data_IF_585408157669
#
_entry.id   IF_585408157669
#
_cell.length_a   1.000
_cell.length_b   1.000
_cell.length_c   1.000
_cell.angle_alpha   90.00
_cell.angle_beta   90.00
_cell.angle_gamma   90.00
#
_symmetry.space_group_name_H-M   'P 1'
#
loop_
_entity.id
_entity.type
_entity.pdbx_description
1 polymer ?
#
# COMPACT_ATOMS: atom_id res chain seq x y z
N UNK A 1 -4.08 10.41 19.74
CA UNK A 1 -5.20 9.77 19.17
C UNK A 1 -4.80 9.38 17.81
N UNK A 2 -5.19 8.29 17.38
CA UNK A 2 -4.86 7.67 16.09
C UNK A 2 -6.15 7.97 15.44
N UNK A 3 -6.71 8.28 14.53
CA UNK A 3 -8.11 8.30 14.13
C UNK A 3 -7.96 7.13 12.69
N UNK A 4 -8.44 6.53 12.50
CA UNK A 4 -8.70 5.33 10.92
C UNK A 4 -9.47 6.30 10.29
N UNK A 5 -9.60 6.86 8.98
CA UNK A 5 -10.35 7.06 7.86
C UNK A 5 -10.43 5.99 7.28
N UNK A 6 -12.25 5.06 7.42
CA UNK A 6 -12.43 4.43 6.48
C UNK A 6 -13.06 4.77 5.11
N UNK A 7 -12.94 5.35 4.41
CA UNK A 7 -12.80 5.09 3.26
C UNK A 7 -11.80 5.06 1.75
N UNK A 8 -12.19 5.26 0.78
CA UNK A 8 -10.68 5.34 -0.18
C UNK A 8 -10.58 6.38 -0.34
N UNK A 9 -9.33 7.00 -0.64
CA UNK A 9 -8.62 8.31 -0.59
C UNK A 9 -9.22 8.84 -1.67
N UNK A 10 -10.19 9.55 -2.15
CA UNK A 10 -10.68 10.27 -3.22
C UNK A 10 -10.11 11.80 -2.86
N UNK A 11 -10.18 12.70 -3.78
CA UNK A 11 -10.17 14.23 -4.06
C UNK A 11 -11.13 14.93 -2.58
N UNK A 12 -11.94 14.50 -2.54
CA UNK A 12 -13.18 15.13 -1.69
C UNK A 12 -13.29 14.38 -0.58
N UNK A 13 -12.77 13.30 -0.01
CA UNK A 13 -12.40 12.72 1.45
C UNK A 13 -11.01 13.22 2.06
N UNK A 14 -9.90 13.57 0.98
CA UNK A 14 -8.22 13.55 1.33
C UNK A 14 -8.36 14.87 1.70
N UNK A 15 -8.06 16.24 1.49
CA UNK A 15 -7.87 16.81 2.42
C UNK A 15 -8.17 17.28 3.82
N UNK A 16 -9.58 17.05 4.34
CA UNK A 16 -9.72 17.05 5.68
C UNK A 16 -9.51 16.21 6.68
N UNK A 17 -9.17 14.90 6.45
CA UNK A 17 -8.15 14.28 7.26
C UNK A 17 -6.78 14.60 7.00
N UNK A 18 -5.92 14.80 5.78
CA UNK A 18 -4.90 15.21 6.04
C UNK A 18 -4.47 16.36 7.10
N UNK A 19 -5.61 17.52 7.34
CA UNK A 19 -5.53 18.59 7.57
C UNK A 19 -5.45 18.51 8.91
N UNK A 20 -5.97 17.45 10.02
CA UNK A 20 -6.15 17.08 10.93
C UNK A 20 -4.15 16.26 11.66
N UNK A 21 -3.43 16.23 10.78
CA UNK A 21 -1.99 15.36 11.15
C UNK A 21 -0.55 16.58 10.67
N UNK A 22 0.22 16.55 11.31
CA UNK A 22 1.05 16.91 11.19
C UNK A 22 2.25 16.43 10.78
N UNK A 23 2.30 15.31 9.81
CA UNK A 23 3.13 14.28 9.17
C UNK A 23 2.14 12.93 8.54
N UNK A 24 2.21 13.05 7.17
CA UNK A 24 1.73 12.06 6.53
C UNK A 24 2.61 10.75 5.66
N UNK A 25 2.33 9.69 6.06
CA UNK A 25 2.80 8.90 5.43
C UNK A 25 1.97 7.96 4.03
N UNK A 26 2.90 7.88 3.06
CA UNK A 26 2.19 7.18 2.06
C UNK A 26 2.85 5.62 2.04
N UNK A 27 1.83 4.57 2.26
CA UNK A 27 1.94 3.72 1.85
C UNK A 27 0.94 2.79 0.76
N UNK A 28 0.73 3.69 -0.03
CA UNK A 28 0.17 3.01 -1.47
C UNK A 28 0.67 2.20 -2.09
N UNK A 29 0.16 2.01 -2.97
CA UNK A 29 1.19 1.00 -3.86
C UNK A 29 0.36 1.37 -5.33
N UNK A 30 0.02 2.63 -5.87
CA UNK A 30 -0.67 2.96 -7.06
C UNK A 30 -0.21 4.76 -6.73
N UNK A 31 -0.02 4.35 -8.46
CA UNK A 31 0.98 6.05 -9.00
C UNK A 31 0.13 7.25 -8.56
N UNK A 32 -1.64 7.04 -8.66
CA UNK A 32 -2.29 8.05 -8.74
C UNK A 32 -2.74 8.69 -6.92
N UNK A 33 -2.46 7.70 -6.13
CA UNK A 33 -2.77 8.08 -4.63
C UNK A 33 -1.54 8.79 -4.25
N UNK A 34 -0.31 8.43 -4.42
CA UNK A 34 1.08 9.15 -4.54
C UNK A 34 0.70 10.81 -5.12
N UNK A 35 0.06 11.35 -5.93
CA UNK A 35 0.13 12.45 -6.18
C UNK A 35 -1.03 13.06 -5.85
N UNK A 36 -2.30 12.25 -5.40
CA UNK A 36 -2.69 13.16 -4.82
C UNK A 36 -2.67 13.37 -3.52
N UNK A 37 -2.16 12.56 -2.18
CA UNK A 37 -1.47 12.85 -1.26
C UNK A 37 -0.24 13.57 -0.89
N UNK A 38 0.32 13.52 -1.96
CA UNK A 38 1.41 15.15 -2.51
C UNK A 38 0.87 15.91 -2.34
N UNK A 39 0.02 16.40 -3.46
CA UNK A 39 -0.73 17.97 -3.33
C UNK A 39 -1.55 18.16 -2.42
N UNK A 40 -2.44 17.14 -1.83
CA UNK A 40 -2.49 17.34 0.01
C UNK A 40 -2.14 17.78 0.65
N UNK A 41 -0.89 16.90 1.09
CA UNK A 41 0.19 17.17 2.05
C UNK A 41 0.55 19.07 1.55
N UNK A 42 1.14 19.27 0.58
CA UNK A 42 1.47 20.72 -0.49
C UNK A 42 0.58 21.42 0.37
N UNK A 43 -0.82 21.23 -0.50
CA UNK A 43 -1.85 22.28 0.12
C UNK A 43 -1.96 22.79 2.12
N UNK A 44 -1.84 21.64 2.65
CA UNK A 44 -2.09 21.85 4.01
C UNK A 44 -0.65 22.36 4.33
N UNK A 45 0.08 22.07 3.98
CA UNK A 45 1.80 22.30 4.65
C UNK A 45 2.37 21.25 5.30
N UNK A 46 2.14 20.59 5.03
CA UNK A 46 2.58 19.14 5.68
C UNK A 46 3.89 18.32 5.12
N UNK A 47 4.46 17.37 6.05
CA UNK A 47 5.75 16.60 5.40
C UNK A 47 4.91 15.24 4.76
N UNK A 48 5.28 14.95 3.51
CA UNK A 48 4.93 13.40 3.01
C UNK A 48 6.12 12.77 3.15
N UNK A 49 6.34 11.28 4.17
CA UNK A 49 7.08 10.47 4.21
C UNK A 49 6.68 9.33 2.91
N UNK A 50 7.62 9.11 1.94
CA UNK A 50 6.73 8.24 0.72
C UNK A 50 7.68 6.95 0.68
N UNK A 51 7.15 5.92 0.63
CA UNK A 51 8.20 4.86 0.23
C UNK A 51 7.37 3.61 -0.78
N UNK A 52 7.85 3.51 -1.64
CA UNK A 52 7.25 2.56 -2.51
C UNK A 52 7.99 1.19 -3.07
N UNK A 53 7.94 -0.20 -3.31
CA UNK A 53 8.69 -1.16 -3.73
C UNK A 53 8.03 -1.37 -5.05
N UNK A 54 9.25 -2.26 -5.60
CA UNK A 54 8.53 -3.18 -6.92
C UNK A 54 9.88 -4.12 -7.15
N UNK A 55 8.97 -5.88 -7.32
CA UNK A 55 9.76 -6.99 -6.63
C UNK A 55 11.04 -7.18 -5.69
N UNK A 56 11.93 -6.51 -5.79
CA UNK A 56 13.12 -6.38 -4.77
C UNK A 56 13.74 -5.31 -4.72
N UNK A 57 12.97 -4.06 -5.31
CA UNK A 57 13.52 -2.76 -4.62
C UNK A 57 12.79 -2.18 -3.94
N UNK A 58 13.10 -1.52 -3.74
CA UNK A 58 12.49 -0.26 -2.46
C UNK A 58 13.30 1.40 -3.03
N UNK A 59 12.54 2.06 -2.44
CA UNK A 59 12.65 3.40 -2.34
C UNK A 59 12.44 4.26 -1.19
N UNK A 60 12.74 5.12 -0.49
CA UNK A 60 12.30 6.18 0.50
C UNK A 60 12.61 7.36 0.50
N UNK A 61 11.62 8.55 0.66
CA UNK A 61 12.41 10.01 0.65
C UNK A 61 11.30 10.55 1.76
N UNK A 62 11.44 12.01 2.38
CA UNK A 62 10.60 12.64 2.80
C UNK A 62 10.92 13.87 1.59
N UNK A 63 9.42 14.32 1.51
CA UNK A 63 9.11 15.16 0.57
C UNK A 63 8.47 16.60 1.26
N UNK A 64 8.63 17.62 1.00
CA UNK A 64 7.52 18.88 1.80
C UNK A 64 8.25 19.40 2.98
N UNK A 65 9.25 18.90 3.52
CA UNK A 65 9.67 19.03 5.05
C UNK A 65 10.15 20.65 5.11
N UNK A 66 9.38 21.04 5.93
CA UNK A 66 10.08 22.36 5.98
C UNK A 66 10.11 23.11 4.43
N UNK A 67 9.35 23.49 3.37
CA UNK A 67 9.00 23.79 2.64
C UNK A 67 9.81 23.22 1.35
N UNK A 68 10.28 22.22 1.63
CA UNK A 68 11.73 21.36 0.98
C UNK A 68 10.56 20.76 -0.64
N UNK A 69 11.29 19.99 -1.39
CA UNK A 69 10.74 19.45 -2.77
C UNK A 69 9.67 18.79 -2.33
N UNK A 70 8.39 19.01 -3.32
CA UNK A 70 7.16 17.57 -3.06
C UNK A 70 7.91 16.77 -4.59
N UNK A 71 6.39 15.75 -3.98
CA UNK A 71 6.54 14.84 -5.13
C UNK A 71 7.26 14.95 -6.86
N UNK A 72 6.46 16.02 -6.92
CA UNK A 72 6.31 16.43 -8.43
C UNK A 72 7.44 17.18 -8.85
N UNK A 73 8.09 18.22 -8.00
CA UNK A 73 9.65 18.42 -7.94
C UNK A 73 10.21 16.94 -9.10
N UNK A 74 10.03 15.75 -8.64
CA UNK A 74 10.59 14.92 -9.34
C UNK A 74 10.25 14.25 -10.49
N UNK A 75 8.53 13.84 -10.10
CA UNK A 75 7.59 13.61 -10.96
C UNK A 75 6.90 14.46 -11.35
N UNK A 76 6.89 15.14 -12.66
CA UNK A 76 6.49 16.50 -12.59
C UNK A 76 4.86 16.21 -13.16
N UNK A 77 4.92 15.34 -14.16
CA UNK A 77 3.38 14.82 -14.30
C UNK A 77 2.98 13.29 -14.19
N UNK A 78 1.38 13.16 -13.70
CA UNK A 78 1.17 11.81 -13.41
C UNK A 78 1.56 11.03 -15.05
N UNK A 79 2.01 9.70 -15.01
CA UNK A 79 1.96 9.17 -16.11
C UNK A 79 0.68 8.82 -16.97
N UNK A 80 0.57 8.62 -18.59
CA UNK A 80 -0.57 7.92 -18.92
C UNK A 80 -1.05 7.06 -18.69
N UNK A 81 -2.54 7.15 -18.19
CA UNK A 81 -3.31 5.52 -17.74
C UNK A 81 -2.64 4.28 -18.43
N UNK A 82 -2.66 4.56 -19.97
CA UNK A 82 -1.77 3.34 -20.47
C UNK A 82 -0.22 2.21 -19.95
N UNK A 83 0.46 3.40 -19.66
CA UNK A 83 1.88 2.82 -19.14
C UNK A 83 1.95 3.04 -17.90
N UNK A 84 0.86 2.93 -17.10
CA UNK A 84 0.75 2.69 -15.59
C UNK A 84 0.59 1.29 -15.28
N UNK A 85 1.65 0.74 -15.21
CA UNK A 85 1.78 -0.80 -14.83
C UNK A 85 1.19 -1.51 -13.19
N UNK A 86 0.41 -1.79 -13.30
CA UNK A 86 0.01 -2.26 -12.15
C UNK A 86 0.58 -3.41 -11.41
N UNK A 87 1.27 -3.06 -9.95
CA UNK A 87 2.25 -3.66 -9.39
C UNK A 87 1.85 -5.36 -9.00
N UNK A 88 0.26 -5.83 -9.76
CA UNK A 88 0.58 -6.83 -9.46
C UNK A 88 1.04 -7.94 -10.65
N UNK A 89 1.36 -7.27 -11.43
CA UNK A 89 2.49 -8.40 -12.62
C UNK A 89 4.09 -8.47 -12.12
N UNK A 90 4.37 -7.66 -11.15
CA UNK A 90 5.57 -7.86 -10.45
C UNK A 90 5.32 -8.56 -9.09
N UNK A 91 5.39 -10.13 -8.65
CA UNK A 91 5.97 -10.86 -7.53
C UNK A 91 6.45 -10.29 -6.73
N UNK A 92 6.14 -9.48 -5.85
CA UNK A 92 6.60 -8.67 -4.47
C UNK A 92 7.13 -9.33 -3.38
N UNK A 93 8.24 -9.31 -2.93
CA UNK A 93 8.51 -9.94 -1.52
C UNK A 93 7.67 -8.62 -0.35
N UNK A 94 7.19 -9.51 0.21
CA UNK A 94 6.58 -8.56 1.05
C UNK A 94 7.15 -8.32 2.44
N UNK A 95 8.91 -8.64 2.95
CA UNK A 95 9.75 -8.90 3.22
C UNK A 95 10.17 -7.04 3.06
N UNK A 96 10.44 -7.03 1.74
CA UNK A 96 11.20 -5.66 1.12
C UNK A 96 9.85 -4.90 1.85
N UNK A 97 8.59 -4.90 1.56
CA UNK A 97 7.34 -3.92 2.14
C UNK A 97 7.72 -3.98 3.82
N UNK A 98 7.94 -5.21 4.34
CA UNK A 98 8.24 -4.63 5.76
C UNK A 98 9.35 -3.50 6.42
N UNK A 99 10.71 -3.94 5.36
CA UNK A 99 11.92 -3.43 5.35
C UNK A 99 11.90 -1.72 5.70
N UNK A 100 11.02 -1.28 4.42
CA UNK A 100 10.39 0.33 3.89
C UNK A 100 9.55 0.46 4.76
N UNK A 101 8.58 -0.20 5.38
CA UNK A 101 7.45 0.03 6.68
C UNK A 101 8.07 0.74 7.70
N UNK A 102 9.13 -0.06 8.29
CA UNK A 102 9.83 -0.09 9.23
C UNK A 102 11.10 1.62 9.01
N UNK A 103 11.63 1.81 8.06
CA UNK A 103 12.38 2.74 7.47
C UNK A 103 11.27 4.23 7.73
N UNK A 104 9.99 3.93 7.08
CA UNK A 104 8.56 4.96 7.04
C UNK A 104 8.45 5.33 7.89
N UNK A 105 7.96 4.44 9.28
CA UNK A 105 7.63 4.78 10.14
C UNK A 105 8.33 5.46 11.08
N UNK A 106 9.99 5.48 11.12
CA UNK A 106 11.35 5.77 11.81
C UNK A 106 11.11 7.00 11.51
N UNK A 107 11.42 7.45 9.50
CA UNK A 107 11.21 8.76 9.34
C UNK A 107 9.83 9.64 10.12
N UNK A 108 8.53 9.13 9.93
CA UNK A 108 7.22 9.79 10.62
C UNK A 108 7.72 10.09 12.18
N UNK A 109 8.44 9.56 12.81
CA UNK A 109 8.67 9.54 14.22
C UNK A 109 9.74 10.85 14.43
N UNK A 110 10.56 10.08 13.24
CA UNK A 110 11.76 11.93 13.93
C UNK A 110 10.90 12.92 13.37
N UNK A 111 10.37 13.06 12.67
CA UNK A 111 9.62 14.56 12.32
C UNK A 111 8.61 14.54 13.27
N UNK A 112 8.11 13.61 13.44
CA UNK A 112 7.24 13.91 15.04
C UNK A 112 7.84 14.55 16.13
N UNK A 113 8.67 13.83 16.12
CA UNK A 113 9.93 13.97 17.67
C UNK A 113 10.64 15.18 17.59
N UNK A 114 10.43 16.10 16.26
CA UNK A 114 11.20 17.14 15.95
C UNK A 114 13.05 16.74 15.79
N UNK A 115 13.49 16.08 15.67
CA UNK A 115 14.90 15.22 15.21
C UNK A 115 14.68 15.64 13.76
N UNK A 116 14.36 15.99 13.20
CA UNK A 116 14.40 16.29 11.60
C UNK A 116 14.26 14.98 10.73
N UNK A 117 14.33 15.11 9.67
CA UNK A 117 13.98 13.94 8.55
C UNK A 117 15.27 13.52 8.12
N UNK A 118 15.79 12.29 8.09
CA UNK A 118 16.69 12.05 7.45
C UNK A 118 16.22 11.40 6.00
N UNK A 119 16.82 11.90 4.57
CA UNK A 119 16.05 12.12 3.28
C UNK A 119 14.95 13.35 3.02
N UNK A 120 14.80 14.19 3.75
CA UNK A 120 14.75 15.66 2.95
C UNK A 120 15.69 15.83 1.71
N UNK A 121 15.30 15.91 0.59
CA UNK A 121 16.50 16.15 -0.52
C UNK A 121 17.44 15.04 -0.71
N UNK A 122 16.97 13.97 -0.03
CA UNK A 122 17.46 12.58 -0.95
C UNK A 122 16.58 11.38 -1.34
N UNK A 123 17.18 10.38 -2.00
CA UNK A 123 16.31 9.09 -2.52
C UNK A 123 16.52 8.42 -1.49
N UNK A 124 16.90 7.61 -0.72
CA UNK A 124 17.20 6.02 -0.21
C UNK A 124 16.83 4.89 -1.37
N UNK A 125 17.52 4.34 -2.10
CA UNK A 125 17.26 3.14 -2.91
C UNK A 125 17.54 1.91 -1.87
N UNK A 126 17.04 0.85 -1.99
CA UNK A 126 17.14 -0.32 -1.35
C UNK A 126 16.90 -1.61 -2.39
N UNK A 127 17.97 -2.51 -2.63
CA UNK A 127 18.37 -3.30 -3.48
C UNK A 127 18.29 -4.31 -2.74
N UNK A 128 17.03 -5.32 -2.22
CA UNK A 128 17.07 -6.63 -1.78
C UNK A 128 18.29 -7.58 -2.29
N UNK A 129 18.14 -7.70 -3.23
CA UNK A 129 18.75 -9.11 -3.90
C UNK A 129 20.46 -8.87 -3.39
N UNK A 130 20.91 -7.34 -3.49
CA UNK A 130 22.56 -7.44 -3.21
C UNK A 130 22.23 -6.99 -1.69
N UNK A 131 21.42 -6.75 -1.00
CA UNK A 131 21.17 -6.03 0.44
C UNK A 131 22.23 -4.84 0.60
N UNK A 132 21.90 -3.91 -0.58
CA UNK A 132 22.86 -2.90 -0.59
C UNK A 132 21.43 -1.42 -0.69
N UNK A 133 22.29 -0.76 0.71
CA UNK A 133 21.28 0.69 0.26
C UNK A 133 22.04 1.90 -0.17
N UNK A 134 21.57 2.67 -1.21
CA UNK A 134 22.05 3.74 -2.02
C UNK A 134 21.71 5.20 -2.14
N UNK A 135 22.24 6.03 -1.48
CA UNK A 135 21.05 7.72 -1.39
C UNK A 135 21.78 7.91 -2.35
N UNK A 136 20.68 8.55 -3.13
CA UNK A 136 20.91 9.62 -3.75
C UNK A 136 20.63 11.32 -3.73
N UNK A 137 21.31 12.11 -4.08
CA UNK A 137 20.71 13.13 -3.60
C UNK A 137 20.17 13.99 -4.47
N UNK A 138 18.54 14.84 -4.43
CA UNK A 138 17.59 15.07 -5.28
C UNK A 138 18.23 16.44 -5.23
N UNK A 139 17.56 17.51 -6.80
CA UNK A 139 17.71 18.39 -7.49
C UNK A 139 16.77 18.99 -5.98
N UNK A 140 17.27 20.30 -5.82
CA UNK A 140 16.35 21.09 -4.80
C UNK A 140 14.71 21.56 -5.95
N UNK A 141 14.02 22.05 -4.96
CA UNK A 141 12.49 22.54 -5.56
C UNK A 141 12.59 23.01 -6.48
N UNK A 142 11.85 22.61 -7.70
CA UNK A 142 11.29 23.24 -9.09
C UNK A 142 10.66 25.00 -8.53
N UNK A 143 11.39 25.67 -9.00
CA UNK A 143 10.37 27.01 -8.88
C UNK A 143 9.18 27.37 -10.10
N UNK A 144 9.16 26.40 -10.87
CA UNK A 144 8.19 26.04 -11.98
C UNK A 144 6.85 24.88 -11.53
N UNK A 145 7.22 24.34 -10.21
CA UNK A 145 6.43 23.59 -10.03
C UNK A 145 4.98 23.38 -10.27
N UNK A 146 3.90 22.53 -10.64
CA UNK A 146 2.44 22.92 -10.77
C UNK A 146 1.90 22.94 -8.86
N UNK A 147 2.61 22.27 -8.12
CA UNK A 147 2.11 22.16 -6.71
C UNK A 147 3.00 22.95 -5.46
N UNK A 148 4.16 23.22 -5.69
CA UNK A 148 5.12 23.91 -4.75
C UNK A 148 5.71 25.19 -5.36
N UNK A 149 5.62 25.69 -6.72
CA UNK A 149 6.31 26.41 -6.99
C UNK A 149 6.18 27.95 -6.65
N UNK A 150 6.40 28.97 -7.30
CA UNK A 150 6.67 30.33 -7.06
C UNK A 150 4.48 30.43 -7.79
N UNK A 151 4.30 29.45 -8.73
CA UNK A 151 3.06 30.11 -9.13
C UNK A 151 2.11 28.76 -8.98
N UNK A 152 1.80 28.14 -8.03
CA UNK A 152 1.33 26.96 -7.95
C UNK A 152 -0.02 26.94 -9.31
N UNK A 153 -0.45 25.99 -9.80
CA UNK A 153 -1.59 25.57 -10.64
C UNK A 153 -2.45 24.48 -9.93
N UNK A 154 -2.06 23.62 -9.55
CA UNK A 154 -2.21 23.05 -8.39
C UNK A 154 -2.57 23.70 -7.07
N UNK A 155 -4.41 24.09 -7.30
CA UNK A 155 -4.81 24.51 -5.64
C UNK A 155 -5.72 24.03 -5.18
N UNK A 156 -6.32 22.82 -5.79
CA UNK A 156 -7.36 22.01 -5.38
C UNK A 156 -6.49 20.50 -6.07
N UNK A 157 -7.93 19.89 -4.53
CA UNK A 157 -7.27 18.31 -5.26
C UNK A 157 -7.53 17.85 -6.64
N UNK A 158 -7.09 17.18 -7.40
CA UNK A 158 -7.65 16.77 -8.80
C UNK A 158 -8.33 15.15 -9.10
N UNK A 159 -9.54 14.65 -9.64
CA UNK A 159 -9.52 13.74 -9.60
C UNK A 159 -8.42 13.10 -10.24
N UNK A 160 -7.63 11.83 -9.56
CA UNK A 160 -6.11 11.33 -10.04
C UNK A 160 -6.87 10.05 -11.09
N UNK A 161 -7.79 9.74 -10.34
CA UNK A 161 -8.72 7.97 -10.82
C UNK A 161 -9.21 8.22 -11.92
N UNK A 162 -10.13 9.58 -11.95
CA UNK A 162 -10.73 9.83 -13.67
C UNK A 162 -9.66 10.17 -13.95
N UNK A 163 -8.30 10.71 -13.96
CA UNK A 163 -7.46 11.50 -15.04
C UNK A 163 -6.43 10.19 -15.17
N UNK A 164 -5.89 9.30 -14.17
CA UNK A 164 -4.91 8.14 -14.57
C UNK A 164 -5.92 6.53 -14.87
N UNK A 165 -6.93 6.96 -15.37
CA UNK A 165 -7.85 5.38 -15.40
C UNK A 165 -7.11 4.84 -14.56
N UNK A 166 -7.29 4.67 -13.28
CA UNK A 166 -7.17 3.08 -12.51
C UNK A 166 -7.85 3.87 -10.95
N UNK A 167 -8.46 2.80 -10.68
CA UNK A 167 -9.07 3.22 -9.25
C UNK A 167 -7.98 3.24 -8.37
N UNK A 168 -8.05 3.19 -7.08
CA UNK A 168 -7.23 3.05 -6.02
C UNK A 168 -7.88 1.25 -5.33
N UNK A 169 -8.47 0.70 -6.05
CA UNK A 169 -9.42 -0.48 -5.73
C UNK A 169 -9.17 -1.24 -7.12
N UNK A 170 -8.17 -0.97 -8.52
CA UNK A 170 -8.10 -1.55 -9.51
C UNK A 170 -7.10 -2.91 -8.56
N UNK A 171 -7.09 -3.19 -7.48
CA UNK A 171 -6.40 -4.63 -7.38
C UNK A 171 -7.61 -5.35 -6.95
N UNK A 172 -8.50 -4.84 -6.76
CA UNK A 172 -9.50 -5.81 -6.19
C UNK A 172 -10.42 -5.95 -7.56
N UNK A 173 -10.21 -6.93 -8.28
CA UNK A 173 -10.76 -8.16 -9.03
C UNK A 173 -11.72 -7.97 -8.53
N UNK A 174 -13.09 -8.17 -9.35
CA UNK A 174 -14.82 -8.58 -8.35
C UNK A 174 -14.17 -9.44 -7.63
N UNK A 175 -14.03 -9.60 -6.21
CA UNK A 175 -14.07 -10.83 -5.98
C UNK A 175 -15.26 -11.33 -5.95
N UNK A 176 -16.11 -12.04 -6.47
CA UNK A 176 -16.88 -12.94 -6.01
C UNK A 176 -16.89 -13.18 -4.51
N UNK A 177 -17.20 -12.80 -3.39
CA UNK A 177 -17.37 -13.19 -2.06
C UNK A 177 -18.44 -13.85 -1.85
N UNK A 178 -17.92 -14.92 -1.84
CA UNK A 178 -19.20 -16.03 -1.48
C UNK A 178 -20.19 -15.47 -0.32
N UNK A 179 -21.36 -15.37 -0.44
CA UNK A 179 -22.75 -15.14 0.20
C UNK A 179 -22.16 -15.89 1.96
N UNK A 180 -22.75 -14.90 2.54
CA UNK A 180 -22.44 -15.62 4.20
C UNK A 180 -23.07 -16.87 4.50
N UNK A 181 -24.14 -17.41 3.73
CA UNK A 181 -24.30 -18.46 3.70
C UNK A 181 -22.89 -19.65 3.12
N UNK A 182 -22.78 -19.52 2.35
CA UNK A 182 -21.37 -20.19 2.39
C UNK A 182 -20.24 -20.39 3.11
N UNK A 183 -20.05 -19.25 3.97
CA UNK A 183 -19.02 -18.92 5.39
C UNK A 183 -19.75 -19.99 7.06
N UNK A 184 -18.67 -20.42 7.75
CA UNK A 184 -18.97 -20.81 8.66
C UNK A 184 -17.88 -19.96 9.86
N UNK A 185 -18.53 -19.55 11.00
CA UNK A 185 -17.53 -19.02 12.07
C UNK A 185 -16.88 -19.65 12.63
N UNK A 186 -15.67 -19.40 13.30
CA UNK A 186 -14.77 -20.16 13.74
C UNK A 186 -15.37 -21.06 15.10
N UNK A 187 -16.31 -20.59 15.61
CA UNK A 187 -17.51 -20.91 17.25
C UNK A 187 -18.72 -21.95 16.12
N UNK A 188 -19.09 -21.38 15.31
CA UNK A 188 -19.94 -22.26 14.10
C UNK A 188 -19.17 -23.94 14.07
N UNK A 189 -17.63 -23.74 13.83
CA UNK A 189 -17.16 -24.74 13.06
C UNK A 189 -16.56 -25.46 14.33
N UNK A 190 -16.47 -24.90 15.09
CA UNK A 190 -16.08 -25.48 16.77
C UNK A 190 -17.18 -26.88 17.33
N UNK A 191 -18.41 -25.83 17.02
CA UNK A 191 -20.01 -26.86 17.26
C UNK A 191 -19.77 -28.27 16.39
N UNK A 192 -19.68 -27.80 14.86
CA UNK A 192 -19.80 -28.84 14.09
C UNK A 192 -18.30 -30.11 14.75
N UNK A 193 -17.38 -29.40 14.99
CA UNK A 193 -16.40 -30.09 14.92
C UNK A 193 -16.37 -31.76 16.64
N UNK A 194 -17.36 -30.41 16.90
CA UNK A 194 -17.44 -31.64 18.75
C UNK A 194 -18.81 -31.87 18.56
N UNK A 195 -19.56 -32.23 17.72
CA UNK A 195 -21.15 -32.32 17.35
C UNK A 195 -20.32 -33.85 16.46
N UNK A 196 -19.64 -34.03 16.02
CA UNK A 196 -18.81 -35.08 14.84
C UNK A 196 -19.51 -35.72 13.90
N UNK A 197 -20.06 -34.49 13.49
CA UNK A 197 -20.59 -34.22 11.98
C UNK A 197 -19.53 -34.98 11.00
N UNK A 198 -19.93 -35.96 10.33
CA UNK A 198 -19.29 -35.99 8.70
C UNK A 198 -18.51 -34.76 7.74
N UNK A 199 -17.40 -34.70 7.66
CA UNK A 199 -16.98 -33.24 6.35
C UNK A 199 -15.39 -33.46 6.50
N UNK A 200 -15.02 -32.67 5.37
CA UNK A 200 -13.45 -32.54 4.84
C UNK A 200 -13.05 -31.25 5.48
N UNK A 201 -11.90 -31.07 5.89
CA UNK A 201 -11.30 -29.78 6.35
C UNK A 201 -10.19 -29.80 4.94
N UNK A 202 -10.21 -28.61 4.25
CA UNK A 202 -8.90 -28.59 3.32
C UNK A 202 -8.45 -27.12 4.32
N UNK A 203 -6.82 -27.40 4.43
CA UNK A 203 -6.19 -26.54 4.31
C UNK A 203 -5.22 -26.08 3.19
N UNK A 204 -5.47 -24.73 3.14
CA UNK A 204 -4.84 -24.74 1.58
C UNK A 204 -3.91 -23.58 1.94
N UNK A 205 -3.10 -23.59 2.89
CA UNK A 205 -1.65 -23.37 3.34
C UNK A 205 -0.75 -23.59 2.94
N UNK A 206 0.14 -22.76 2.62
CA UNK A 206 1.68 -23.37 2.44
C UNK A 206 2.24 -24.30 2.89
N UNK A 207 2.85 -25.21 2.85
CA UNK A 207 3.29 -26.36 3.79
C UNK A 207 3.83 -25.88 4.90
N UNK A 208 5.05 -24.91 4.92
CA UNK A 208 5.76 -24.32 6.04
C UNK A 208 4.74 -23.71 6.87
N UNK A 209 3.23 -23.22 6.85
CA UNK A 209 2.71 -22.37 7.66
C UNK A 209 1.82 -23.80 8.27
N UNK A 210 1.33 -24.72 7.46
CA UNK A 210 0.53 -25.70 8.07
C UNK A 210 1.69 -26.56 8.95
N UNK A 211 2.58 -26.60 8.82
CA UNK A 211 3.42 -27.50 9.98
C UNK A 211 3.61 -26.71 11.01
N UNK A 212 3.43 -25.38 11.08
CA UNK A 212 3.47 -24.73 12.85
C UNK A 212 1.63 -24.98 13.43
N UNK A 213 0.87 -25.22 12.75
CA UNK A 213 -0.26 -25.09 13.47
C UNK A 213 -1.02 -25.86 12.77
N UNK A 214 -2.21 -27.14 12.74
CA UNK A 214 -3.10 -27.32 11.61
C UNK A 214 -4.15 -27.96 12.71
N UNK A 215 -5.56 -28.13 12.58
CA UNK A 215 -6.68 -28.53 12.96
C UNK A 215 -6.04 -30.13 12.79
N UNK A 216 -6.45 -30.57 13.96
CA UNK A 216 -6.82 -32.27 13.96
C UNK A 216 -7.19 -33.21 12.85
N UNK A 217 -7.68 -32.93 11.97
CA UNK A 217 -8.88 -33.33 11.12
C UNK A 217 -8.57 -33.34 9.61
N UNK A 218 -7.06 -32.50 9.06
CA UNK A 218 -6.93 -31.92 7.90
C UNK A 218 -6.09 -33.31 7.18
N UNK A 219 -6.64 -32.62 5.77
CA UNK A 219 -6.31 -33.60 4.68
C UNK A 219 -5.00 -32.70 3.69
N UNK A 220 -4.23 -32.85 3.40
CA UNK A 220 -3.06 -32.04 2.42
C UNK A 220 -3.79 -32.00 1.41
N UNK A 221 -3.81 -31.12 0.53
CA UNK A 221 -4.09 -31.03 -0.92
C UNK A 221 -2.97 -30.51 -2.05
N UNK A 222 -2.48 -31.43 -2.80
CA UNK A 222 -1.57 -30.72 -4.02
C UNK A 222 -2.51 -30.02 -4.95
N UNK A 223 -3.51 -29.06 -5.02
CA UNK A 223 -4.59 -28.98 -5.91
C UNK A 223 -3.51 -28.07 -7.07
N UNK A 224 -3.75 -29.37 -8.43
CA UNK A 224 -2.95 -29.29 -9.55
C UNK A 224 -4.74 -28.42 -10.22
N UNK A 225 -4.15 -27.05 -11.13
CA UNK A 225 -5.56 -26.46 -11.49
C UNK A 225 -6.85 -27.39 -12.59
N UNK A 226 -7.65 -27.42 -11.88
CA UNK A 226 -9.41 -27.93 -12.55
C UNK A 226 -10.24 -28.64 -11.85
N UNK A 227 -10.44 -28.15 -10.26
CA UNK A 227 -11.64 -28.37 -9.85
C UNK A 227 -12.72 -27.61 -9.26
N UNK A 228 -13.44 -27.30 -9.68
CA UNK A 228 -14.85 -26.24 -9.01
C UNK A 228 -15.38 -27.18 -7.18
N UNK A 229 -14.60 -26.56 -6.34
CA UNK A 229 -15.07 -27.51 -5.09
C UNK A 229 -14.89 -26.21 -4.25
N UNK A 230 -16.32 -26.33 -3.25
CA UNK A 230 -16.85 -25.36 -2.15
C UNK A 230 -15.52 -25.20 -1.20
N UNK A 231 -15.72 -24.12 -0.47
CA UNK A 231 -14.56 -23.71 0.41
C UNK A 231 -14.47 -23.18 1.48
N UNK A 232 -14.55 -23.55 2.28
CA UNK A 232 -15.08 -22.96 3.90
C UNK A 232 -13.54 -21.83 4.54
N UNK A 233 -14.10 -20.64 4.66
CA UNK A 233 -13.53 -19.71 5.69
C UNK A 233 -11.74 -19.76 5.48
N UNK A 234 -11.29 -19.01 4.55
CA UNK A 234 -10.16 -18.00 4.15
C UNK A 234 -10.35 -17.61 2.52
N UNK A 235 -10.99 -16.25 2.33
CA UNK A 235 -11.09 -16.24 0.79
C UNK A 235 -9.97 -16.78 -0.31
N UNK A 236 -9.96 -17.36 -1.03
CA UNK A 236 -9.28 -17.51 -1.89
C UNK A 236 -9.03 -16.48 -2.75
N UNK A 237 -8.05 -15.56 -2.93
CA UNK A 237 -7.54 -14.97 -3.95
C UNK A 237 -7.31 -15.85 -4.75
N UNK A 238 -7.86 -15.98 -5.95
CA UNK A 238 -7.50 -16.38 -6.97
C UNK A 238 -6.06 -15.50 -6.85
N UNK A 239 -4.86 -16.21 -7.58
CA UNK A 239 -3.65 -15.64 -8.25
C UNK A 239 -4.07 -15.00 -9.42
N UNK A 240 -3.76 -13.46 -9.64
CA UNK A 240 -3.59 -13.06 -10.90
C UNK A 240 -2.15 -13.09 -10.98
#
# INVERSE_FOLDING_TARGET
MSAVHSGPFMPVTTLDPVRRYDVVADCSDNVSTGYLVNDACVLAGWALVSASALRLEGQITVYHYDGGLCYRCIFSQPPPAETVTNCVDGRMLRVVTGVLGCLQALKVLKIAASLGPSYSGSLLLFDALRGHFRGIRLRSCRLDCAACGKWPTVTHLLDYEAFCGSLATDKCHSLQLLSPEDHVSVTDYKRLLDSGAPHLLLDIRPKMEAVLASLPITAESKINSKLSLFCCGLGRVREC
#
